data_IF_926773314491
#
_entry.id   IF_926773314491
#
_cell.length_a   1.000
_cell.length_b   1.000
_cell.length_c   1.000
_cell.angle_alpha   90.00
_cell.angle_beta   90.00
_cell.angle_gamma   90.00
#
_symmetry.space_group_name_H-M   'P 1'
#
loop_
_entity.id
_entity.type
_entity.pdbx_description
1 polymer ?
#
# COMPACT_ATOMS: atom_id res chain seq x y z
N UNK A 1 10.33 -39.15 -3.79
CA UNK A 1 9.69 -37.88 -3.82
C UNK A 1 10.14 -37.04 -5.36
N UNK A 2 8.82 -37.02 -5.69
CA UNK A 2 9.20 -36.40 -7.10
C UNK A 2 9.05 -35.00 -6.98
N UNK A 3 10.41 -34.13 -7.60
CA UNK A 3 11.04 -32.88 -7.82
C UNK A 3 10.29 -32.14 -8.23
N UNK A 4 9.19 -31.42 -7.72
CA UNK A 4 8.23 -30.50 -7.98
C UNK A 4 8.72 -28.86 -8.16
N UNK A 5 9.32 -28.90 -9.57
CA UNK A 5 9.67 -27.95 -10.00
C UNK A 5 8.42 -26.81 -10.49
N UNK A 6 8.22 -25.93 -9.45
CA UNK A 6 7.34 -24.70 -9.82
C UNK A 6 7.66 -23.50 -8.84
N UNK A 7 7.25 -22.71 -9.54
CA UNK A 7 7.98 -20.95 -9.24
C UNK A 7 7.55 -20.96 -7.77
N UNK A 8 7.90 -19.52 -6.96
CA UNK A 8 7.53 -19.78 -5.21
C UNK A 8 6.18 -18.84 -5.80
N UNK A 9 5.89 -18.52 -6.51
CA UNK A 9 4.40 -17.86 -6.49
C UNK A 9 3.06 -18.53 -6.21
N UNK A 10 3.05 -18.84 -5.35
CA UNK A 10 2.06 -19.48 -4.31
C UNK A 10 1.99 -19.85 -3.15
N UNK A 11 0.65 -19.74 -2.88
CA UNK A 11 0.35 -19.78 -1.04
C UNK A 11 -0.38 -20.67 -0.83
N UNK A 12 -0.17 -21.52 0.29
CA UNK A 12 -0.82 -22.44 0.93
C UNK A 12 -1.92 -22.01 1.68
N UNK A 13 -3.20 -22.04 1.61
CA UNK A 13 -4.97 -21.98 2.25
C UNK A 13 -5.48 -23.45 2.66
N UNK A 14 -4.84 -24.20 3.10
CA UNK A 14 -4.95 -25.60 3.37
C UNK A 14 -4.74 -25.57 4.77
N UNK A 15 -6.58 -25.95 5.59
CA UNK A 15 -6.59 -25.99 6.66
C UNK A 15 -7.02 -27.62 7.22
N UNK A 16 -6.04 -28.14 8.31
CA UNK A 16 -6.19 -29.27 9.32
C UNK A 16 -7.06 -29.67 9.82
N UNK A 17 -7.99 -28.84 10.58
CA UNK A 17 -8.64 -28.66 11.65
C UNK A 17 -10.09 -28.10 11.27
N UNK A 18 -10.99 -28.73 11.72
CA UNK A 18 -12.38 -28.20 12.15
C UNK A 18 -13.48 -28.94 10.97
N UNK A 19 -14.35 -28.40 10.79
CA UNK A 19 -15.19 -28.56 9.63
C UNK A 19 -15.22 -28.22 8.29
N UNK A 20 -13.83 -27.55 8.17
CA UNK A 20 -13.91 -26.18 7.25
C UNK A 20 -12.13 -27.04 6.71
N UNK A 21 -12.05 -28.36 7.12
CA UNK A 21 -10.45 -29.11 6.76
C UNK A 21 -10.66 -29.36 5.36
N UNK A 22 -9.64 -28.89 5.01
CA UNK A 22 -9.74 -29.11 3.46
C UNK A 22 -8.13 -28.21 2.71
N UNK A 23 -7.74 -28.76 1.78
CA UNK A 23 -6.83 -28.03 0.48
C UNK A 23 -6.92 -27.23 -0.30
N UNK A 24 -6.38 -26.18 -0.19
CA UNK A 24 -6.88 -25.02 -1.16
C UNK A 24 -4.91 -24.00 -1.22
N UNK A 25 -4.85 -24.47 -2.44
CA UNK A 25 -3.81 -23.54 -3.01
C UNK A 25 -4.02 -22.25 -3.97
N UNK A 26 -3.35 -20.89 -3.76
CA UNK A 26 -3.82 -20.05 -3.99
C UNK A 26 -1.88 -19.71 -5.45
N UNK A 27 -2.32 -19.74 -6.45
CA UNK A 27 -1.19 -19.04 -7.46
C UNK A 27 -1.17 -17.73 -7.95
N UNK A 28 -0.26 -16.80 -8.21
CA UNK A 28 -0.47 -15.96 -8.70
C UNK A 28 0.11 -15.47 -9.84
N UNK A 29 0.20 -14.25 -10.57
CA UNK A 29 0.88 -14.17 -11.77
C UNK A 29 1.91 -13.31 -10.96
N UNK A 30 3.14 -13.11 -11.58
CA UNK A 30 4.25 -12.90 -10.91
C UNK A 30 4.58 -11.10 -12.25
N UNK A 31 3.55 -10.77 -12.62
CA UNK A 31 4.08 -9.40 -13.46
C UNK A 31 2.78 -8.55 -12.90
N UNK A 32 1.27 -8.97 -13.02
CA UNK A 32 -0.17 -8.20 -12.27
C UNK A 32 -0.32 -8.53 -11.10
N UNK A 33 0.10 -9.80 -10.17
CA UNK A 33 -0.40 -10.30 -9.06
C UNK A 33 -1.81 -10.67 -9.04
N UNK A 34 -2.11 -10.82 -10.13
CA UNK A 34 -3.57 -11.87 -10.20
C UNK A 34 -3.67 -13.03 -9.71
N UNK A 35 -4.37 -13.05 -8.86
CA UNK A 35 -4.78 -14.44 -8.11
C UNK A 35 -5.60 -15.65 -8.60
N UNK A 36 -5.17 -16.75 -8.92
CA UNK A 36 -5.76 -18.03 -8.99
C UNK A 36 -6.06 -18.77 -8.43
N UNK A 37 -7.52 -19.48 -8.07
CA UNK A 37 -6.82 -20.41 -6.86
C UNK A 37 -7.80 -21.43 -7.00
N UNK A 38 -7.10 -22.86 -6.61
CA UNK A 38 -7.55 -24.40 -7.20
C UNK A 38 -9.33 -24.53 -6.26
N UNK A 39 -9.49 -25.12 -7.34
CA UNK A 39 -11.03 -25.93 -6.37
C UNK A 39 -10.94 -26.03 -5.22
N UNK A 40 -11.60 -25.91 -4.30
CA UNK A 40 -11.62 -26.66 -2.61
C UNK A 40 -11.58 -27.96 -2.62
N UNK A 41 -10.47 -28.80 -2.39
CA UNK A 41 -10.75 -30.30 -1.71
C UNK A 41 -10.96 -30.33 0.13
N UNK A 42 -12.13 -30.75 0.02
CA UNK A 42 -12.66 -31.12 1.52
C UNK A 42 -11.76 -32.65 1.69
N UNK A 43 -11.12 -32.18 3.34
CA UNK A 43 -10.49 -33.30 3.81
C UNK A 43 -11.11 -34.45 4.66
N UNK A 44 -11.69 -35.01 4.00
CA UNK A 44 -13.01 -36.13 5.40
C UNK A 44 -12.38 -36.45 6.34
N UNK A 45 -11.16 -36.83 6.73
CA UNK A 45 -10.77 -37.63 8.01
C UNK A 45 -10.67 -36.46 8.90
N UNK A 46 -10.15 -34.99 8.50
CA UNK A 46 -10.63 -33.92 9.82
C UNK A 46 -11.85 -33.77 10.21
N UNK A 47 -12.65 -33.41 9.00
CA UNK A 47 -14.19 -32.91 9.29
C UNK A 47 -14.91 -34.39 9.99
N UNK A 48 -14.65 -35.91 10.05
CA UNK A 48 -15.00 -37.00 10.79
C UNK A 48 -14.62 -36.92 12.12
N UNK A 49 -13.71 -35.74 13.16
CA UNK A 49 -13.24 -35.53 13.85
C UNK A 49 -13.97 -34.57 14.49
N UNK A 50 -14.50 -33.17 13.79
CA UNK A 50 -15.08 -31.86 14.28
C UNK A 50 -16.53 -32.48 14.40
N UNK A 51 -17.43 -33.51 13.55
CA UNK A 51 -18.51 -33.77 13.64
C UNK A 51 -18.84 -34.67 15.00
N UNK A 52 -17.90 -35.47 15.36
CA UNK A 52 -17.98 -36.27 16.99
C UNK A 52 -17.81 -35.06 18.02
N UNK A 53 -16.98 -34.04 18.00
CA UNK A 53 -17.07 -32.61 18.99
C UNK A 53 -18.61 -31.99 18.70
N UNK A 54 -19.12 -31.83 17.73
CA UNK A 54 -20.03 -31.29 17.76
C UNK A 54 -21.43 -32.13 17.88
N UNK A 55 -21.31 -33.49 18.27
CA UNK A 55 -22.44 -34.09 18.47
C UNK A 55 -22.43 -34.24 19.63
N UNK A 56 -21.64 -34.87 20.86
CA UNK A 56 -20.98 -34.34 22.21
C UNK A 56 -21.90 -33.65 22.23
N UNK A 57 -22.45 -32.44 22.33
CA UNK A 57 -23.09 -31.49 22.91
C UNK A 57 -24.43 -31.94 23.00
N UNK A 58 -25.29 -32.70 21.88
CA UNK A 58 -26.39 -32.56 21.93
C UNK A 58 -26.80 -34.56 22.14
N UNK A 59 -25.71 -35.70 22.26
CA UNK A 59 -25.74 -36.76 22.77
C UNK A 59 -25.09 -36.64 24.46
N UNK A 60 -26.47 -37.09 24.99
CA UNK A 60 -26.46 -37.43 26.34
C UNK A 60 -25.56 -37.34 27.53
N UNK A 61 -25.32 -37.07 28.83
CA UNK A 61 -23.97 -37.35 29.43
C UNK A 61 -24.37 -38.79 29.49
N UNK A 62 -23.61 -39.66 29.08
CA UNK A 62 -23.12 -41.50 29.84
C UNK A 62 -22.08 -41.87 28.86
N UNK A 63 -21.08 -41.22 28.63
CA UNK A 63 -19.16 -41.48 28.75
C UNK A 63 -18.46 -41.06 29.20
N UNK A 64 -18.29 -42.63 30.19
CA UNK A 64 -16.85 -41.92 31.00
C UNK A 64 -15.67 -41.92 30.43
N UNK A 65 -14.42 -41.76 30.85
CA UNK A 65 -13.52 -41.77 30.73
C UNK A 65 -12.41 -42.04 29.42
N UNK A 66 -12.36 -41.51 28.26
CA UNK A 66 -11.55 -41.40 27.34
C UNK A 66 -10.73 -39.90 26.98
N UNK A 67 -10.28 -39.55 27.65
CA UNK A 67 -9.27 -38.24 27.81
C UNK A 67 -7.81 -38.96 26.96
N UNK A 68 -7.61 -37.82 26.22
CA UNK A 68 -5.98 -38.12 25.90
C UNK A 68 -5.58 -39.46 24.71
N UNK A 69 -6.10 -39.41 23.30
CA UNK A 69 -5.27 -40.11 22.74
C UNK A 69 -6.18 -40.05 21.19
N UNK A 70 -6.80 -38.70 21.03
CA UNK A 70 -7.80 -38.92 19.59
C UNK A 70 -7.16 -37.67 18.54
N UNK A 71 -5.72 -36.93 18.86
CA UNK A 71 -5.09 -35.89 18.57
C UNK A 71 -3.80 -36.18 17.61
N UNK A 72 -3.96 -37.54 17.34
CA UNK A 72 -2.08 -38.24 16.85
C UNK A 72 -2.52 -39.13 15.32
N UNK A 73 -3.83 -39.43 15.77
CA UNK A 73 -3.94 -39.97 14.22
C UNK A 73 -5.08 -39.51 12.95
N UNK A 74 -5.33 -38.43 13.03
CA UNK A 74 -5.59 -37.13 12.04
C UNK A 74 -4.78 -36.79 11.28
N UNK A 75 -3.30 -36.47 11.91
CA UNK A 75 -2.17 -36.25 11.56
C UNK A 75 -1.12 -37.27 10.63
N UNK A 76 -1.32 -38.25 10.59
CA UNK A 76 -0.90 -39.09 9.95
C UNK A 76 -0.64 -39.57 8.56
N UNK A 77 -2.31 -39.06 7.81
CA UNK A 77 -2.15 -39.21 6.82
C UNK A 77 -2.48 -37.53 5.94
N UNK A 78 -2.35 -36.28 6.97
CA UNK A 78 -2.40 -34.93 6.33
C UNK A 78 -1.70 -34.33 5.71
N UNK A 79 0.03 -34.76 5.74
CA UNK A 79 1.17 -34.67 4.82
C UNK A 79 0.73 -35.21 3.34
N UNK A 80 0.72 -36.80 3.17
CA UNK A 80 0.22 -37.27 2.09
C UNK A 80 -0.46 -36.62 1.28
N UNK A 81 -1.98 -36.69 1.89
CA UNK A 81 -3.13 -35.87 1.10
C UNK A 81 -3.19 -34.62 0.68
N UNK A 82 -2.29 -33.74 1.52
CA UNK A 82 -2.34 -32.85 0.93
C UNK A 82 -0.98 -32.28 -0.14
N UNK A 83 0.46 -33.66 0.11
CA UNK A 83 1.02 -33.64 -1.01
C UNK A 83 0.40 -34.15 -2.47
N UNK A 84 -0.56 -35.00 -2.17
CA UNK A 84 -1.43 -35.31 -3.56
C UNK A 84 -1.97 -34.37 -4.28
N UNK A 85 -2.78 -33.34 -3.17
CA UNK A 85 -3.61 -32.13 -3.14
C UNK A 85 -2.91 -30.82 -4.30
N UNK A 86 -1.48 -30.81 -3.60
CA UNK A 86 -0.16 -29.94 -3.95
C UNK A 86 -0.01 -30.07 -5.42
N UNK A 87 0.18 -31.40 -5.77
CA UNK A 87 0.96 -32.31 -7.39
C UNK A 87 -0.68 -31.59 -7.92
N UNK A 88 -1.84 -31.89 -8.06
CA UNK A 88 -2.87 -31.51 -8.39
C UNK A 88 -3.15 -30.13 -8.79
N UNK A 89 -2.71 -28.90 -7.44
CA UNK A 89 -2.86 -28.03 -7.81
C UNK A 89 -1.72 -27.60 -8.33
N UNK A 90 -0.41 -28.28 -8.46
CA UNK A 90 0.71 -27.77 -9.34
C UNK A 90 0.23 -27.60 -11.25
N UNK A 91 0.05 -29.16 -11.27
CA UNK A 91 -0.58 -29.35 -12.84
C UNK A 91 -1.55 -28.45 -12.66
N UNK A 92 -2.52 -28.23 -12.15
CA UNK A 92 -3.48 -27.11 -12.74
C UNK A 92 -3.39 -24.99 -12.91
N UNK A 93 -1.96 -25.48 -11.98
CA UNK A 93 -1.63 -23.89 -12.32
C UNK A 93 -0.76 -24.13 -13.29
N UNK A 94 0.02 -25.11 -13.76
CA UNK A 94 0.63 -24.52 -14.65
C UNK A 94 0.07 -25.15 -16.20
N UNK A 95 -1.21 -25.55 -16.53
CA UNK A 95 -1.76 -25.60 -17.35
C UNK A 95 -2.75 -23.99 -17.35
N UNK A 96 -2.98 -22.89 -15.93
CA UNK A 96 -3.13 -21.42 -16.18
C UNK A 96 -2.45 -20.55 -16.59
N UNK A 97 -1.13 -21.07 -15.89
CA UNK A 97 -0.12 -19.72 -16.33
C UNK A 97 0.45 -20.08 -17.79
N UNK A 98 1.16 -19.13 -18.08
CA UNK A 98 2.47 -19.80 -19.30
C UNK A 98 3.71 -19.08 -18.64
N UNK A 99 4.48 -19.98 -18.87
CA UNK A 99 6.41 -19.84 -18.51
C UNK A 99 6.66 -19.23 -20.01
N UNK A 100 7.33 -17.99 -19.10
CA UNK A 100 8.71 -17.37 -19.75
C UNK A 100 9.62 -18.39 -20.36
N UNK A 101 9.81 -17.95 -21.59
CA UNK A 101 11.10 -18.38 -22.35
C UNK A 101 12.50 -18.04 -21.91
N UNK A 102 12.57 -16.91 -21.59
CA UNK A 102 13.51 -15.76 -21.40
C UNK A 102 13.70 -16.04 -19.43
N UNK A 103 12.84 -15.19 -18.95
CA UNK A 103 13.16 -15.20 -17.18
C UNK A 103 12.39 -16.82 -16.60
N UNK A 104 12.08 -17.28 -17.23
CA UNK A 104 10.98 -18.64 -16.38
C UNK A 104 10.34 -18.36 -15.43
N UNK A 105 9.55 -17.01 -15.21
CA UNK A 105 8.46 -16.90 -14.67
C UNK A 105 6.70 -17.39 -14.96
N UNK A 106 6.15 -17.37 -14.66
CA UNK A 106 4.20 -17.76 -14.71
C UNK A 106 3.72 -17.26 -14.66
N UNK A 107 3.61 -15.90 -15.39
CA UNK A 107 2.21 -15.13 -15.95
C UNK A 107 0.88 -15.66 -16.90
N UNK A 108 0.13 -14.53 -16.38
CA UNK A 108 -1.55 -14.68 -16.63
C UNK A 108 -1.65 -14.59 -18.47
N UNK A 109 -2.22 -15.26 -19.08
CA UNK A 109 -2.36 -14.96 -20.34
C UNK A 109 -2.15 -13.52 -21.16
N UNK A 110 -3.11 -12.70 -20.32
CA UNK A 110 -3.10 -11.24 -20.48
C UNK A 110 -1.59 -10.55 -20.63
N UNK A 111 -0.69 -11.32 -19.32
CA UNK A 111 0.69 -10.59 -19.16
C UNK A 111 1.79 -11.57 -20.31
N UNK A 112 1.45 -12.25 -21.24
CA UNK A 112 1.95 -13.09 -21.68
C UNK A 112 1.98 -12.80 -23.71
N UNK A 113 2.79 -12.97 -24.31
CA UNK A 113 3.21 -12.83 -25.44
C UNK A 113 3.20 -14.50 -26.05
N UNK A 114 1.96 -15.08 -26.57
CA UNK A 114 1.74 -16.08 -27.08
C UNK A 114 2.57 -16.65 -28.22
N UNK A 115 2.98 -15.93 -29.30
CA UNK A 115 3.27 -15.34 -30.39
C UNK A 115 4.95 -15.87 -30.45
N UNK A 116 5.47 -15.09 -29.12
CA UNK A 116 6.76 -15.37 -28.87
C UNK A 116 7.32 -16.06 -27.60
N UNK A 117 6.09 -16.30 -27.13
CA UNK A 117 6.47 -17.34 -25.77
C UNK A 117 7.25 -16.73 -24.91
N UNK A 118 6.86 -15.29 -24.64
CA UNK A 118 7.29 -14.04 -23.69
C UNK A 118 6.29 -13.51 -22.58
N UNK A 119 7.07 -13.42 -21.57
CA UNK A 119 6.37 -12.34 -20.82
C UNK A 119 6.44 -10.95 -21.26
N UNK A 120 5.31 -9.88 -21.03
CA UNK A 120 5.51 -8.09 -21.40
C UNK A 120 6.45 -7.76 -20.86
N UNK A 121 7.02 -8.40 -19.91
CA UNK A 121 7.98 -7.90 -18.88
C UNK A 121 9.69 -7.97 -19.75
N UNK A 122 9.73 -8.98 -20.46
CA UNK A 122 10.92 -9.44 -21.47
C UNK A 122 11.14 -9.10 -22.91
N UNK A 123 9.58 -9.25 -23.47
CA UNK A 123 9.25 -8.44 -24.87
C UNK A 123 7.79 -7.74 -25.03
N UNK A 124 8.27 -6.28 -24.04
CA UNK A 124 7.14 -5.65 -23.83
C UNK A 124 6.20 -5.12 -25.68
N UNK A 125 5.25 -4.56 -25.80
CA UNK A 125 3.86 -4.30 -26.61
C UNK A 125 4.87 -2.84 -27.18
N UNK A 126 5.28 -2.87 -28.47
CA UNK A 126 5.96 -1.87 -28.90
C UNK A 126 4.97 0.01 -28.47
N UNK A 127 3.78 -0.89 -29.17
CA UNK A 127 2.57 0.18 -29.24
C UNK A 127 2.21 0.55 -27.87
N UNK A 128 2.52 -0.09 -27.18
CA UNK A 128 1.88 -0.11 -25.32
C UNK A 128 3.16 1.03 -25.05
N UNK A 129 4.19 0.92 -25.20
CA UNK A 129 5.65 1.60 -24.96
C UNK A 129 5.78 2.83 -25.26
N UNK A 130 5.49 3.07 -26.72
CA UNK A 130 5.60 3.97 -27.71
C UNK A 130 4.20 5.45 -26.28
N UNK A 131 2.86 4.43 -26.35
CA UNK A 131 1.88 5.24 -26.35
C UNK A 131 2.12 5.91 -24.94
N UNK A 132 2.91 5.11 -24.06
CA UNK A 132 3.52 5.33 -22.31
C UNK A 132 4.45 6.45 -22.48
N UNK A 133 5.41 6.47 -23.40
CA UNK A 133 6.64 7.53 -23.80
C UNK A 133 5.91 8.70 -23.91
N UNK A 134 4.78 8.47 -24.98
CA UNK A 134 4.07 9.95 -25.68
C UNK A 134 3.73 10.50 -24.54
N UNK A 135 3.07 10.14 -23.64
CA UNK A 135 2.03 10.64 -22.19
C UNK A 135 2.95 10.92 -20.90
N UNK A 136 4.33 9.86 -20.75
CA UNK A 136 5.46 10.65 -20.15
C UNK A 136 5.86 11.68 -20.16
N UNK A 137 6.07 12.28 -21.66
CA UNK A 137 6.68 13.15 -22.41
C UNK A 137 6.13 14.40 -22.26
N UNK A 138 4.19 14.30 -22.43
CA UNK A 138 3.38 15.47 -22.50
C UNK A 138 3.35 15.72 -20.84
N UNK A 139 3.20 14.93 -20.00
CA UNK A 139 2.93 15.14 -18.94
C UNK A 139 4.43 15.89 -17.67
N UNK A 140 5.47 15.35 -18.56
CA UNK A 140 6.74 16.06 -17.84
C UNK A 140 6.68 17.44 -18.11
N UNK A 141 6.69 17.59 -19.88
CA UNK A 141 6.17 19.03 -20.40
C UNK A 141 5.65 19.89 -19.67
N UNK A 142 4.67 19.86 -19.46
CA UNK A 142 2.89 20.14 -18.32
C UNK A 142 3.61 20.40 -17.29
N UNK A 143 4.33 19.34 -16.19
CA UNK A 143 4.94 19.72 -14.81
C UNK A 143 6.19 20.77 -14.90
N UNK A 144 7.12 20.78 -16.02
CA UNK A 144 7.74 22.14 -16.33
C UNK A 144 7.12 23.18 -16.22
N UNK A 145 6.27 23.49 -17.13
CA UNK A 145 5.88 24.85 -17.22
C UNK A 145 5.08 25.26 -16.04
N UNK A 146 3.82 23.86 -15.31
CA UNK A 146 3.57 24.40 -14.34
C UNK A 146 4.70 24.52 -13.17
N UNK A 147 5.94 24.01 -12.91
CA UNK A 147 6.99 24.52 -11.94
C UNK A 147 7.42 25.83 -12.17
N UNK A 148 8.16 26.44 -13.54
CA UNK A 148 8.50 27.13 -14.16
C UNK A 148 7.54 28.52 -13.87
N UNK A 149 5.94 28.23 -13.90
CA UNK A 149 5.14 29.64 -13.81
C UNK A 149 4.80 29.49 -12.25
N UNK A 150 5.06 28.57 -11.02
CA UNK A 150 4.82 28.81 -9.96
C UNK A 150 6.03 29.23 -8.91
N UNK A 151 7.37 28.99 -9.68
CA UNK A 151 8.61 30.00 -9.72
C UNK A 151 8.18 31.35 -9.81
N UNK A 152 8.09 31.81 -10.78
CA UNK A 152 7.89 33.34 -11.01
C UNK A 152 6.98 33.78 -9.93
N UNK A 153 5.52 33.07 -9.62
CA UNK A 153 4.79 33.19 -8.65
C UNK A 153 4.97 33.39 -7.55
N UNK A 154 5.63 32.06 -7.41
CA UNK A 154 6.64 32.09 -6.15
C UNK A 154 7.41 33.31 -5.18
N UNK A 155 8.44 34.05 -6.91
CA UNK A 155 9.25 34.64 -6.66
C UNK A 155 9.14 36.26 -6.19
N UNK A 156 7.37 36.36 -6.40
CA UNK A 156 6.96 37.78 -6.35
C UNK A 156 6.43 38.06 -4.68
N UNK A 157 7.03 37.02 -3.95
CA UNK A 157 5.90 36.68 -3.00
C UNK A 157 7.50 37.24 -2.05
N UNK A 158 7.33 38.56 -1.59
CA UNK A 158 8.14 39.22 -0.32
C UNK A 158 8.69 38.08 0.67
N UNK A 159 9.91 37.39 0.96
CA UNK A 159 10.05 36.50 1.43
C UNK A 159 10.89 37.47 2.59
N UNK A 160 11.47 38.78 2.55
CA UNK A 160 11.71 39.18 3.74
C UNK A 160 10.88 39.81 4.68
N UNK A 161 9.89 40.31 4.45
CA UNK A 161 8.60 40.57 5.42
C UNK A 161 8.16 39.97 6.57
N UNK A 162 8.48 40.72 7.76
CA UNK A 162 8.17 39.74 9.01
C UNK A 162 6.89 40.08 9.00
N UNK A 163 6.04 38.19 9.35
CA UNK A 163 4.83 38.42 9.25
C UNK A 163 4.59 37.77 10.69
N UNK A 164 3.48 38.58 11.89
CA UNK A 164 2.71 37.81 12.47
C UNK A 164 1.73 37.06 12.04
N UNK A 165 1.62 35.68 12.17
CA UNK A 165 0.80 34.30 11.75
C UNK A 165 0.03 33.78 12.66
N UNK A 166 -0.08 34.46 14.18
CA UNK A 166 -1.08 34.22 15.12
C UNK A 166 -1.11 35.22 15.89
N UNK A 167 -2.68 36.18 16.06
CA UNK A 167 -2.63 37.20 16.48
C UNK A 167 -2.31 36.85 18.18
N UNK A 168 -1.14 38.47 18.90
CA UNK A 168 -0.83 37.93 20.07
C UNK A 168 -1.99 38.37 21.55
N UNK A 169 -3.55 38.79 21.07
CA UNK A 169 -4.75 39.13 21.89
C UNK A 169 -5.75 37.59 21.86
N UNK A 170 -5.78 37.47 20.80
CA UNK A 170 -7.05 36.38 20.87
C UNK A 170 -6.62 35.23 19.82
N UNK A 171 -4.90 34.70 19.69
CA UNK A 171 -4.79 33.79 19.35
C UNK A 171 -5.19 32.83 17.83
N UNK A 172 -5.55 33.43 17.52
CA UNK A 172 -6.19 33.34 16.26
C UNK A 172 -4.97 33.33 14.92
N UNK A 173 -5.39 32.38 13.84
CA UNK A 173 -4.47 32.30 12.61
C UNK A 173 -4.73 33.67 12.11
N UNK A 174 -3.57 34.50 11.49
CA UNK A 174 -3.91 35.70 11.05
C UNK A 174 -2.94 35.78 9.55
N UNK A 175 -2.50 34.66 9.05
CA UNK A 175 -1.66 33.87 7.60
C UNK A 175 -0.89 35.22 7.35
N UNK A 176 -0.32 36.20 8.06
CA UNK A 176 0.40 37.13 7.76
C UNK A 176 -0.43 38.84 7.60
N UNK A 177 -1.59 38.87 7.75
CA UNK A 177 -2.92 39.66 7.54
C UNK A 177 -1.95 40.77 8.84
N UNK A 178 -2.30 42.03 8.28
CA UNK A 178 -1.98 43.61 8.82
C UNK A 178 -2.79 43.22 10.06
N UNK A 179 -4.02 42.76 10.02
CA UNK A 179 -5.14 42.71 11.06
C UNK A 179 -5.65 41.57 11.18
N UNK A 180 -5.98 41.10 12.74
CA UNK A 180 -6.26 40.03 12.94
C UNK A 180 -8.02 39.54 12.73
N UNK A 181 -8.62 38.51 11.86
CA UNK A 181 -9.61 38.84 11.18
C UNK A 181 -11.14 38.46 11.80
N UNK A 182 -10.47 37.99 13.52
CA UNK A 182 -11.12 37.49 14.40
C UNK A 182 -11.71 38.89 15.30
N UNK A 183 -10.62 39.49 15.94
CA UNK A 183 -10.82 40.51 16.98
C UNK A 183 -10.47 41.93 16.46
N UNK A 184 -10.04 41.78 15.16
CA UNK A 184 -9.28 43.20 14.33
C UNK A 184 -7.96 44.29 15.20
N UNK A 185 -7.59 43.20 16.08
CA UNK A 185 -6.29 43.32 16.51
C UNK A 185 -5.38 44.05 15.66
N UNK A 186 -4.53 44.56 15.73
CA UNK A 186 -3.44 45.15 14.68
C UNK A 186 -1.91 43.91 14.50
N UNK A 187 -1.69 43.44 13.88
CA UNK A 187 -0.92 42.59 13.75
C UNK A 187 0.23 42.54 13.17
N UNK A 188 0.74 43.76 12.79
CA UNK A 188 1.87 44.17 12.51
C UNK A 188 2.35 44.78 13.28
N UNK A 189 3.82 43.79 13.36
CA UNK A 189 4.87 43.65 14.57
C UNK A 189 5.56 44.86 14.57
N UNK A 190 5.18 45.82 15.86
CA UNK A 190 6.10 47.55 15.96
C UNK A 190 7.23 46.92 16.42
N UNK A 191 8.60 47.64 15.27
CA UNK A 191 10.05 47.86 15.73
C UNK A 191 10.04 48.94 16.73
N UNK A 192 10.61 48.48 17.93
CA UNK A 192 11.62 49.76 18.78
C UNK A 192 12.55 50.08 17.91
N UNK A 193 12.67 51.23 18.40
CA UNK A 193 13.72 52.35 17.69
C UNK A 193 15.04 51.79 18.77
N UNK A 194 15.97 51.90 17.84
CA UNK A 194 16.92 51.43 18.42
C UNK A 194 18.09 52.59 19.13
N UNK A 195 17.57 53.84 19.13
CA UNK A 195 17.99 54.60 20.23
C UNK A 195 17.15 55.03 21.59
N UNK A 196 15.82 55.54 21.27
CA UNK A 196 14.66 55.99 22.61
C UNK A 196 13.98 54.97 22.70
N UNK A 197 13.95 53.53 22.39
CA UNK A 197 13.14 52.56 22.29
C UNK A 197 11.44 52.34 21.93
N UNK A 198 11.40 53.60 21.92
CA UNK A 198 9.77 53.80 21.02
C UNK A 198 9.46 53.32 19.89
N UNK A 199 8.47 52.92 19.82
CA UNK A 199 7.47 51.67 19.03
C UNK A 199 7.34 52.34 17.28
N UNK A 200 8.25 51.95 16.91
CA UNK A 200 7.84 52.23 15.28
C UNK A 200 6.84 51.62 14.40
N UNK A 201 6.60 52.01 13.50
CA UNK A 201 6.08 51.11 12.79
C UNK A 201 7.20 50.29 11.49
N UNK A 202 7.15 49.10 11.30
CA UNK A 202 7.92 49.00 10.21
C UNK A 202 8.04 49.32 9.03
N UNK A 203 9.42 49.47 8.76
CA UNK A 203 9.99 50.30 7.23
C UNK A 203 9.84 52.01 7.68
N UNK A 204 9.89 52.39 9.02
CA UNK A 204 10.10 54.05 9.11
C UNK A 204 11.63 54.01 8.88
N UNK A 205 11.83 55.28 8.33
CA UNK A 205 13.50 55.40 7.55
C UNK A 205 13.91 56.64 9.08
N UNK A 206 13.25 57.23 9.95
CA UNK A 206 13.53 58.00 11.21
C UNK A 206 12.63 58.09 12.04
N UNK A 207 13.03 58.26 13.07
CA UNK A 207 12.35 57.77 14.39
C UNK A 207 11.66 59.20 14.71
N UNK A 208 10.37 59.44 14.75
CA UNK A 208 9.29 60.29 15.08
C UNK A 208 9.82 60.92 16.32
N UNK A 209 10.06 60.15 17.02
CA UNK A 209 10.14 60.86 18.43
C UNK A 209 11.70 61.48 18.91
N UNK A 210 13.03 60.69 18.35
CA UNK A 210 14.28 61.25 18.75
C UNK A 210 14.81 61.77 17.71
N UNK A 211 14.20 61.44 16.40
CA UNK A 211 15.04 61.94 14.84
C UNK A 211 16.14 60.44 14.63
N UNK A 212 16.77 59.73 15.05
CA UNK A 212 17.58 58.51 14.65
C UNK A 212 17.29 57.58 13.48
N UNK A 213 17.68 57.32 12.93
CA UNK A 213 17.69 57.04 11.33
C UNK A 213 17.52 55.63 11.85
N UNK A 214 16.36 54.58 11.37
CA UNK A 214 16.05 53.19 11.43
C UNK A 214 16.14 52.59 10.30
N UNK A 215 17.34 51.35 10.48
CA UNK A 215 18.01 51.30 9.04
C UNK A 215 16.81 51.00 7.79
#
# INVERSE_FOLDING_TARGET
MSEMQFANNYRDLSNSTGVDAGFQFEFYCERCSDRWRTHFKPYRSAQASGWLQKGASMFGGLLGNAGSVLGSMAEAGWHSSRDEAFTEAVAAGKAHFNRCGNCHDYVCSQCFDTANGLCFNCAPNVQVKITQARAQGEVHAASEKATAEGQVRGGRHDVTADMQLVCSQCRAETHGAKFCPECGHKTAQQVACRACSTMLQPGTKFCTDCGERQA
#
